data_IF_699859919421
#
_entry.id   IF_699859919421
#
_cell.length_a   1.000
_cell.length_b   1.000
_cell.length_c   1.000
_cell.angle_alpha   90.00
_cell.angle_beta   90.00
_cell.angle_gamma   90.00
#
_symmetry.space_group_name_H-M   'P 1'
#
loop_
_entity.id
_entity.type
_entity.pdbx_description
1 polymer ?
#
# COMPACT_ATOMS: atom_id res chain seq x y z
N UNK A 1 -50.61 4.89 43.78
CA UNK A 1 -50.01 3.49 42.78
C UNK A 1 -48.79 4.11 42.05
N UNK A 2 -47.82 3.65 41.98
CA UNK A 2 -46.40 4.35 41.71
C UNK A 2 -46.24 3.27 40.89
N UNK A 3 -46.00 3.25 39.44
CA UNK A 3 -45.08 2.16 38.59
C UNK A 3 -43.38 2.82 38.47
N UNK A 4 -42.42 1.26 39.00
CA UNK A 4 -41.46 1.53 39.14
C UNK A 4 -40.84 1.06 37.64
N UNK A 5 -40.26 2.09 37.16
CA UNK A 5 -39.49 1.65 36.20
C UNK A 5 -38.12 0.76 35.90
N UNK A 6 -38.23 -0.36 36.32
CA UNK A 6 -36.79 -1.33 35.85
C UNK A 6 -35.91 -0.30 34.92
N UNK A 7 -34.65 0.04 34.70
CA UNK A 7 -34.02 0.29 34.16
C UNK A 7 -33.15 -1.29 34.07
N UNK A 8 -32.80 -1.85 33.07
CA UNK A 8 -32.39 -3.11 32.38
C UNK A 8 -31.09 -2.45 32.00
N UNK A 9 -29.96 -2.81 32.79
CA UNK A 9 -28.57 -2.30 32.18
C UNK A 9 -28.14 -3.34 31.80
N UNK A 10 -28.09 -3.47 30.05
CA UNK A 10 -27.44 -3.83 29.29
C UNK A 10 -26.31 -4.01 29.27
N UNK A 11 -25.55 -5.24 29.46
CA UNK A 11 -24.08 -5.31 29.27
C UNK A 11 -23.69 -4.92 27.83
N UNK A 12 -22.92 -3.95 27.50
CA UNK A 12 -22.48 -3.80 26.69
C UNK A 12 -20.90 -4.54 26.50
N UNK A 13 -21.11 -6.03 25.85
CA UNK A 13 -20.13 -6.29 25.75
C UNK A 13 -19.21 -5.83 24.33
N UNK A 14 -18.22 -5.07 24.96
CA UNK A 14 -17.07 -4.88 24.44
C UNK A 14 -16.02 -5.99 24.03
N UNK A 15 -16.71 -6.81 22.86
CA UNK A 15 -15.75 -7.57 22.24
C UNK A 15 -14.50 -6.69 21.63
N UNK A 16 -13.62 -6.99 22.11
CA UNK A 16 -11.97 -6.94 21.85
C UNK A 16 -11.94 -7.39 20.65
N UNK A 17 -12.52 -7.10 19.38
CA UNK A 17 -12.21 -7.07 18.13
C UNK A 17 -10.69 -7.80 17.87
N UNK A 18 -11.03 -9.39 17.86
CA UNK A 18 -9.47 -9.95 17.18
C UNK A 18 -8.77 -8.83 16.14
N UNK A 19 -7.76 -8.54 16.01
CA UNK A 19 -7.04 -8.07 14.86
C UNK A 19 -6.88 -8.35 13.75
N UNK A 20 -7.61 -7.53 12.80
CA UNK A 20 -8.08 -8.06 11.45
C UNK A 20 -6.67 -9.37 10.94
N UNK A 21 -7.05 -10.07 10.15
CA UNK A 21 -6.21 -10.73 9.61
C UNK A 21 -5.02 -10.22 8.63
N UNK A 22 -5.67 -9.29 8.17
CA UNK A 22 -5.08 -8.06 7.13
C UNK A 22 -3.47 -7.64 8.07
N UNK A 23 -4.46 -7.12 9.19
CA UNK A 23 -3.10 -6.27 10.10
C UNK A 23 -2.28 -7.46 10.59
N UNK A 24 -2.50 -8.35 11.47
CA UNK A 24 -1.54 -9.83 11.54
C UNK A 24 -0.28 -9.85 10.72
N UNK A 25 -0.85 -9.86 9.61
CA UNK A 25 -0.18 -10.02 8.55
C UNK A 25 0.57 -8.71 7.85
N UNK A 26 0.46 -7.83 8.05
CA UNK A 26 1.26 -6.33 7.84
C UNK A 26 1.97 -6.32 9.18
N UNK A 27 1.54 -6.89 10.63
CA UNK A 27 2.51 -6.66 11.58
C UNK A 27 3.69 -7.63 11.61
N UNK A 28 3.41 -8.55 10.51
CA UNK A 28 4.72 -9.85 9.94
C UNK A 28 5.42 -9.15 9.06
N UNK A 29 4.85 -8.64 8.72
CA UNK A 29 5.80 -7.95 7.56
C UNK A 29 6.69 -6.61 7.65
N UNK A 30 6.02 -5.86 8.88
CA UNK A 30 6.86 -5.00 9.24
C UNK A 30 8.14 -5.15 10.51
N UNK A 31 7.35 -6.54 10.96
CA UNK A 31 8.39 -7.15 12.15
C UNK A 31 9.46 -8.06 11.21
N UNK A 32 9.08 -8.44 10.01
CA UNK A 32 10.50 -9.25 9.41
C UNK A 32 11.06 -8.71 8.80
N UNK A 33 11.04 -7.65 8.14
CA UNK A 33 12.03 -6.42 7.62
C UNK A 33 11.94 -5.22 8.34
N UNK A 34 11.55 -5.05 9.55
CA UNK A 34 11.75 -3.82 10.67
C UNK A 34 11.87 -2.51 9.95
N UNK A 35 10.23 -2.67 9.47
CA UNK A 35 10.12 -1.34 8.50
C UNK A 35 9.85 0.49 9.84
N UNK A 36 9.21 -0.47 10.71
CA UNK A 36 8.80 0.62 11.57
C UNK A 36 10.42 0.60 12.48
N UNK A 37 10.64 1.65 13.09
CA UNK A 37 11.30 2.35 14.18
C UNK A 37 11.01 3.41 14.78
N UNK A 38 11.25 3.31 16.36
CA UNK A 38 11.21 4.76 17.55
C UNK A 38 11.81 5.74 16.39
N UNK A 39 11.34 7.02 16.74
CA UNK A 39 11.53 7.97 15.96
C UNK A 39 10.97 8.40 14.61
N UNK A 40 10.60 7.43 13.81
CA UNK A 40 10.51 7.57 12.76
C UNK A 40 8.96 8.28 11.73
N UNK A 41 9.58 9.02 10.57
CA UNK A 41 8.02 9.94 10.80
C UNK A 41 7.87 9.70 9.23
N UNK A 42 6.45 8.99 8.67
CA UNK A 42 5.88 7.91 7.61
C UNK A 42 5.32 8.99 7.07
N UNK A 43 5.60 8.80 5.90
CA UNK A 43 4.47 9.60 4.58
C UNK A 43 3.64 8.40 4.12
N UNK A 44 2.48 7.99 4.13
CA UNK A 44 1.95 7.27 3.48
C UNK A 44 1.20 8.14 2.23
N UNK A 45 1.79 6.99 1.07
CA UNK A 45 1.01 7.59 0.01
C UNK A 45 -0.17 7.06 -0.53
N UNK A 46 -1.00 7.93 -0.43
CA UNK A 46 -2.51 7.70 -0.24
C UNK A 46 -3.12 7.81 -1.81
N UNK A 47 -3.20 6.78 -2.74
CA UNK A 47 -3.81 6.56 -4.24
C UNK A 47 -5.35 6.75 -3.80
N UNK A 48 -5.80 7.00 -3.42
CA UNK A 48 -7.38 6.72 -2.80
C UNK A 48 -7.85 5.04 -3.23
N UNK A 49 -7.06 4.43 -3.86
CA UNK A 49 -7.35 3.33 -3.92
C UNK A 49 -7.36 2.28 -2.49
N UNK A 50 -8.07 1.56 -2.61
CA UNK A 50 -8.67 -0.04 -1.51
C UNK A 50 -7.11 -0.29 -0.84
N UNK A 51 -5.99 -0.52 -1.46
CA UNK A 51 -5.04 -0.88 -0.90
C UNK A 51 -3.62 0.50 0.33
N UNK A 52 -4.16 1.25 -0.24
CA UNK A 52 -3.61 2.45 0.10
C UNK A 52 -4.28 3.36 1.75
N UNK A 53 -5.99 2.78 1.16
CA UNK A 53 -6.19 3.30 2.26
C UNK A 53 -6.38 1.89 3.74
N UNK A 54 -6.42 0.77 3.24
CA UNK A 54 -6.11 -0.13 4.20
C UNK A 54 -4.79 0.33 4.79
N UNK A 55 -3.69 0.41 4.03
CA UNK A 55 -2.49 0.92 4.39
C UNK A 55 -2.72 2.14 5.80
N UNK A 56 -3.49 2.97 5.28
CA UNK A 56 -3.56 4.43 5.95
C UNK A 56 -3.61 3.71 7.20
N UNK A 57 -5.09 2.82 7.29
CA UNK A 57 -6.13 2.65 8.28
C UNK A 57 -5.40 1.40 9.54
N UNK A 58 -4.52 1.34 8.59
CA UNK A 58 -3.21 -0.29 9.75
C UNK A 58 -2.24 1.39 10.19
N UNK A 59 -2.27 2.32 10.26
CA UNK A 59 -1.25 3.03 10.38
C UNK A 59 -1.78 3.79 11.68
N UNK A 60 -3.43 4.32 11.35
CA UNK A 60 -3.90 4.78 12.30
C UNK A 60 -4.58 3.80 13.54
N UNK A 61 -4.25 2.53 13.27
CA UNK A 61 -4.38 1.93 14.27
C UNK A 61 -3.67 1.37 15.20
N UNK A 62 -1.91 1.59 14.42
CA UNK A 62 -0.66 1.37 14.80
C UNK A 62 0.02 2.59 15.69
N UNK A 63 -0.63 3.49 15.12
CA UNK A 63 -0.28 4.47 15.95
C UNK A 63 -0.48 5.28 17.31
N UNK A 64 -1.79 4.15 17.96
CA UNK A 64 -2.70 4.11 18.95
C UNK A 64 -1.77 2.64 20.05
N UNK A 65 -0.84 2.03 19.63
CA UNK A 65 -0.23 1.15 20.70
C UNK A 65 1.00 2.11 21.05
N UNK A 66 1.87 1.44 21.79
CA UNK A 66 2.68 2.33 22.87
C UNK A 66 3.93 2.32 22.18
N UNK A 67 4.57 1.08 21.61
CA UNK A 67 5.77 1.12 20.79
C UNK A 67 5.47 0.47 19.50
N UNK A 68 6.72 0.44 18.67
CA UNK A 68 7.49 1.31 18.93
C UNK A 68 6.52 2.88 18.17
N UNK A 69 7.29 3.95 18.96
CA UNK A 69 6.35 5.47 18.91
C UNK A 69 7.08 6.08 17.84
N UNK A 70 6.40 6.71 16.93
CA UNK A 70 6.68 7.13 15.28
C UNK A 70 5.14 7.90 14.83
N UNK A 71 5.73 8.96 13.92
CA UNK A 71 4.62 9.68 12.90
C UNK A 71 3.99 9.38 11.93
N UNK A 72 2.63 9.53 11.69
CA UNK A 72 2.72 9.57 10.34
C UNK A 72 1.51 10.10 9.89
N UNK A 73 1.42 10.82 8.61
CA UNK A 73 0.76 11.44 7.50
C UNK A 73 0.38 10.97 6.48
N UNK A 74 -0.28 11.32 5.57
CA UNK A 74 -0.47 10.95 3.86
C UNK A 74 -0.57 12.06 3.18
N UNK A 75 0.05 11.66 2.14
CA UNK A 75 -0.01 12.34 1.25
C UNK A 75 -0.74 11.84 -0.27
N UNK A 76 -1.77 12.91 -0.64
CA UNK A 76 -2.23 12.43 -2.08
C UNK A 76 -1.79 13.21 -3.15
N UNK A 77 -1.03 12.31 -4.72
CA UNK A 77 -0.74 13.25 -5.42
C UNK A 77 -1.85 13.18 -6.52
N UNK A 78 -2.53 14.48 -6.41
CA UNK A 78 -3.46 14.54 -7.73
C UNK A 78 -2.65 14.98 -9.38
N UNK A 79 -3.06 14.53 -10.35
CA UNK A 79 -2.95 14.94 -11.59
C UNK A 79 -3.81 15.33 -12.58
N UNK A 80 -3.10 15.78 -13.70
CA UNK A 80 -4.07 16.51 -14.95
C UNK A 80 -4.81 14.95 -15.54
N UNK A 81 -4.70 14.22 -15.27
CA UNK A 81 -4.95 12.82 -15.76
C UNK A 81 -5.94 12.24 -15.23
N UNK A 82 -6.33 12.61 -14.16
CA UNK A 82 -7.34 11.97 -13.35
C UNK A 82 -6.39 11.51 -11.92
N UNK A 83 -7.63 10.47 -11.19
CA UNK A 83 -6.43 10.54 -9.80
C UNK A 83 -7.07 11.64 -8.40
N UNK A 84 -8.72 11.76 -8.85
CA UNK A 84 -9.12 12.69 -7.53
C UNK A 84 -9.55 11.96 -6.55
N UNK A 85 -9.21 12.82 -5.26
CA UNK A 85 -9.43 11.84 -3.55
C UNK A 85 -10.92 11.78 -3.51
N UNK A 86 -11.13 10.92 -2.93
CA UNK A 86 -12.85 10.54 -3.14
C UNK A 86 -13.10 11.72 -1.58
N UNK A 87 -14.04 12.39 -1.53
CA UNK A 87 -14.68 13.31 -0.73
C UNK A 87 -14.90 12.63 0.94
N UNK A 88 -15.63 11.04 0.68
CA UNK A 88 -15.63 10.42 1.72
C UNK A 88 -14.71 9.60 2.27
N UNK A 89 -13.17 9.40 1.51
CA UNK A 89 -12.17 8.99 1.89
C UNK A 89 -11.27 10.04 3.10
N UNK A 90 -11.58 11.57 2.46
CA UNK A 90 -10.86 12.29 3.02
C UNK A 90 -11.23 12.25 4.58
N UNK A 91 -12.73 12.49 4.47
CA UNK A 91 -13.10 11.81 5.94
C UNK A 91 -12.91 10.90 6.74
N UNK A 92 -12.67 9.84 6.02
CA UNK A 92 -12.25 8.76 6.79
C UNK A 92 -10.84 8.90 7.34
N UNK A 93 -10.02 9.48 6.61
CA UNK A 93 -8.63 10.05 7.07
C UNK A 93 -8.69 10.76 8.18
N UNK A 94 -9.71 11.53 8.58
CA UNK A 94 -9.46 12.39 9.38
C UNK A 94 -10.40 11.95 10.58
N UNK A 95 -11.62 10.89 10.44
CA UNK A 95 -11.83 10.24 11.62
C UNK A 95 -10.92 9.28 12.53
N UNK A 96 -9.94 8.62 11.39
CA UNK A 96 -9.11 8.00 11.80
C UNK A 96 -7.69 8.77 12.36
N UNK A 97 -7.69 10.32 12.39
CA UNK A 97 -6.44 11.15 13.56
C UNK A 97 -5.38 11.19 12.26
N UNK A 98 -5.55 10.53 10.55
CA UNK A 98 -4.24 10.45 10.13
C UNK A 98 -4.85 11.78 9.42
N UNK A 99 -3.33 12.94 9.09
CA UNK A 99 -3.61 14.03 8.76
C UNK A 99 -3.15 13.42 7.24
N UNK A 100 -4.23 14.41 5.77
CA UNK A 100 -4.08 13.76 4.96
C UNK A 100 -3.76 15.38 4.08
N UNK A 101 -2.88 15.08 3.33
CA UNK A 101 -2.50 16.57 2.57
C UNK A 101 -2.63 16.18 0.79
N UNK A 102 -3.06 16.99 0.19
CA UNK A 102 -3.98 16.87 -1.41
C UNK A 102 -2.64 17.79 -2.14
N UNK A 103 -1.65 17.14 -2.83
CA UNK A 103 -0.86 18.04 -3.92
C UNK A 103 -0.93 17.62 -5.84
N UNK A 104 -1.12 18.72 -6.45
CA UNK A 104 -1.99 19.00 -7.44
C UNK A 104 -0.64 18.96 -8.54
N UNK A 105 -0.47 17.67 -9.48
CA UNK A 105 0.80 18.10 -10.51
C UNK A 105 0.48 18.14 -11.60
N UNK A 106 0.92 18.38 -12.77
CA UNK A 106 0.69 18.61 -14.37
C UNK A 106 1.90 17.20 -14.53
N UNK A 107 1.95 16.10 -14.74
CA UNK A 107 2.41 15.46 -15.44
C UNK A 107 2.15 15.13 -16.83
N UNK A 108 1.47 16.22 -17.76
CA UNK A 108 1.57 16.33 -19.26
C UNK A 108 2.57 17.33 -19.59
N UNK A 109 2.37 18.02 -18.35
CA UNK A 109 3.66 19.32 -18.95
C UNK A 109 4.91 18.82 -18.36
N UNK A 110 5.14 17.88 -17.63
CA UNK A 110 6.10 17.04 -17.83
C UNK A 110 6.63 16.46 -18.68
N UNK A 111 5.88 15.89 -19.77
CA UNK A 111 6.34 15.54 -20.59
C UNK A 111 6.91 16.22 -21.59
N UNK A 112 8.16 15.55 -22.10
CA UNK A 112 8.85 16.19 -22.92
C UNK A 112 8.28 15.88 -24.58
N UNK A 113 8.78 16.76 -25.48
CA UNK A 113 7.61 16.86 -26.76
C UNK A 113 8.12 15.60 -27.74
N UNK A 114 7.59 15.21 -27.76
CA UNK A 114 7.27 14.11 -28.77
C UNK A 114 7.27 12.49 -28.37
N UNK A 115 7.30 12.80 -26.46
CA UNK A 115 7.10 11.39 -25.83
C UNK A 115 5.55 11.80 -25.85
N UNK A 116 5.30 9.95 -25.75
CA UNK A 116 3.42 9.49 -25.08
C UNK A 116 3.42 9.41 -23.57
N UNK A 117 2.18 10.24 -23.30
CA UNK A 117 2.01 9.42 -21.68
C UNK A 117 1.63 7.74 -21.79
N UNK A 118 2.32 7.33 -20.79
CA UNK A 118 1.93 5.97 -20.13
C UNK A 118 1.93 6.49 -18.87
N UNK A 119 1.60 5.19 -17.52
CA UNK A 119 1.90 4.79 -16.68
C UNK A 119 3.34 4.59 -15.96
N UNK A 120 3.67 3.84 -16.73
CA UNK A 120 5.53 4.46 -16.08
C UNK A 120 5.76 5.60 -16.40
N UNK A 121 5.54 6.46 -16.70
CA UNK A 121 5.80 8.14 -16.58
C UNK A 121 4.69 8.59 -15.23
N UNK A 122 3.73 8.68 -15.57
CA UNK A 122 2.68 9.04 -14.34
C UNK A 122 2.92 8.57 -13.25
N UNK A 123 3.54 7.43 -13.16
CA UNK A 123 3.67 6.54 -11.77
C UNK A 123 5.28 7.49 -11.04
N UNK A 124 5.99 7.51 -12.30
CA UNK A 124 7.68 8.01 -12.01
C UNK A 124 7.35 9.55 -11.04
N UNK A 125 6.83 10.16 -12.29
CA UNK A 125 6.56 11.72 -11.88
C UNK A 125 5.64 12.06 -9.81
N UNK A 126 4.65 10.77 -9.84
CA UNK A 126 3.83 11.17 -8.46
C UNK A 126 5.29 10.90 -7.36
N UNK A 127 5.54 9.30 -7.52
CA UNK A 127 6.83 9.10 -6.85
C UNK A 127 8.21 9.97 -6.82
N UNK A 128 8.35 10.55 -7.61
CA UNK A 128 9.70 11.94 -7.61
C UNK A 128 8.35 12.88 -6.30
N UNK A 129 7.57 13.44 -6.57
CA UNK A 129 7.04 14.16 -6.08
C UNK A 129 6.55 13.57 -4.89
N UNK A 130 6.24 12.55 -4.34
CA UNK A 130 6.38 12.00 -2.86
C UNK A 130 7.66 12.19 -2.15
N UNK A 131 8.61 12.13 -2.72
CA UNK A 131 9.93 11.58 -2.68
C UNK A 131 10.36 13.03 -2.06
N UNK A 132 10.18 13.99 -3.03
CA UNK A 132 10.63 15.88 -2.54
C UNK A 132 9.16 16.28 -1.51
N UNK A 133 8.26 15.93 -1.25
CA UNK A 133 8.11 15.93 -0.13
C UNK A 133 8.14 15.75 1.54
N UNK A 134 8.58 14.53 1.18
CA UNK A 134 9.04 13.61 2.30
C UNK A 134 10.34 14.49 2.95
N UNK A 135 11.49 15.08 1.97
CA UNK A 135 12.67 15.51 2.08
C UNK A 135 12.29 16.66 2.62
N UNK A 136 11.36 17.15 1.79
CA UNK A 136 10.99 19.18 2.01
C UNK A 136 10.49 18.96 3.89
N UNK A 137 9.77 18.22 4.07
CA UNK A 137 8.82 18.06 5.57
C UNK A 137 9.53 16.91 6.52
N UNK A 138 10.53 16.73 6.50
CA UNK A 138 11.30 15.67 7.42
C UNK A 138 11.02 13.95 7.42
N UNK A 139 9.98 13.90 6.63
CA UNK A 139 9.93 12.69 6.47
C UNK A 139 11.16 11.56 6.10
N UNK A 140 11.25 10.69 7.07
CA UNK A 140 12.56 9.76 6.58
C UNK A 140 12.02 8.28 5.86
N UNK A 141 10.37 8.01 6.17
CA UNK A 141 10.28 6.97 4.75
C UNK A 141 8.83 6.99 4.55
N UNK A 142 8.82 6.27 3.26
CA UNK A 142 7.63 6.42 2.47
C UNK A 142 6.70 5.29 2.25
N UNK A 143 5.69 4.75 2.99
CA UNK A 143 4.73 3.74 2.79
C UNK A 143 4.01 3.37 1.77
N UNK A 144 4.30 3.13 0.58
CA UNK A 144 3.65 2.68 -0.39
C UNK A 144 2.84 1.29 -0.53
N UNK A 145 1.55 0.90 -0.69
CA UNK A 145 0.28 0.42 -1.06
C UNK A 145 0.80 -0.63 -2.26
N UNK A 146 2.12 -1.12 -2.29
CA UNK A 146 2.37 -2.65 -2.72
C UNK A 146 2.36 -3.48 -1.89
N UNK A 147 1.48 -4.86 -3.07
CA UNK A 147 0.89 -6.25 -1.96
C UNK A 147 1.77 -7.44 -2.59
N UNK A 148 2.06 -8.51 -2.41
CA UNK A 148 2.60 -9.86 -2.42
C UNK A 148 2.07 -9.95 -4.19
N UNK A 149 1.06 -9.70 -4.22
CA UNK A 149 0.86 -9.53 -6.16
C UNK A 149 1.54 -8.80 -6.89
N UNK A 150 2.01 -7.80 -6.56
CA UNK A 150 2.28 -6.70 -7.03
C UNK A 150 3.86 -6.99 -7.73
N UNK A 151 4.08 -7.23 -6.14
CA UNK A 151 5.66 -7.89 -6.07
C UNK A 151 6.14 -9.46 -7.13
N UNK A 152 5.43 -10.20 -7.23
CA UNK A 152 5.13 -11.23 -7.95
C UNK A 152 4.90 -10.79 -9.48
N UNK A 153 3.88 -10.09 -9.59
CA UNK A 153 3.48 -9.96 -11.12
C UNK A 153 5.35 -9.36 -11.57
N UNK A 154 5.34 -8.08 -10.90
CA UNK A 154 6.86 -7.58 -11.10
C UNK A 154 7.86 -8.49 -11.77
N UNK A 155 8.36 -9.54 -10.42
CA UNK A 155 8.84 -10.28 -10.43
C UNK A 155 9.15 -11.11 -12.21
N UNK A 156 7.84 -11.66 -12.27
CA UNK A 156 7.52 -12.17 -13.50
C UNK A 156 7.54 -11.32 -14.96
N UNK A 157 7.35 -9.96 -14.99
CA UNK A 157 7.53 -9.24 -15.59
C UNK A 157 9.49 -9.11 -15.83
N UNK A 158 10.01 -8.59 -15.04
CA UNK A 158 10.92 -8.66 -14.89
C UNK A 158 12.03 -9.94 -15.49
N UNK A 159 11.59 -11.39 -15.09
CA UNK A 159 12.09 -12.47 -15.64
C UNK A 159 11.84 -12.62 -17.18
N UNK A 160 10.67 -12.27 -17.92
CA UNK A 160 10.12 -12.86 -18.93
C UNK A 160 10.46 -11.76 -19.82
N UNK A 161 10.57 -10.34 -19.38
CA UNK A 161 10.97 -9.41 -20.48
C UNK A 161 12.42 -8.76 -20.55
N UNK A 162 13.45 -9.29 -19.52
CA UNK A 162 14.57 -8.77 -19.09
C UNK A 162 15.50 -9.56 -19.20
N UNK A 163 14.95 -11.17 -18.83
CA UNK A 163 15.54 -11.48 -18.33
C UNK A 163 16.32 -11.41 -16.89
N UNK A 164 15.61 -10.99 -15.70
CA UNK A 164 15.85 -10.58 -14.34
C UNK A 164 15.43 -11.80 -13.42
N UNK A 165 15.46 -12.10 -12.64
CA UNK A 165 14.83 -12.50 -11.39
C UNK A 165 15.10 -10.84 -10.50
N UNK A 166 14.51 -10.18 -10.63
CA UNK A 166 14.52 -8.74 -9.71
C UNK A 166 12.82 -8.58 -9.15
N UNK A 167 12.67 -8.03 -8.18
CA UNK A 167 10.96 -7.65 -7.97
C UNK A 167 11.07 -6.30 -7.15
N UNK A 168 9.91 -5.73 -6.63
CA UNK A 168 9.93 -4.67 -5.69
C UNK A 168 10.47 -5.06 -4.20
N UNK A 169 11.63 -4.86 -3.92
CA UNK A 169 11.82 -4.66 -2.32
C UNK A 169 11.19 -4.66 -0.90
N UNK A 170 10.68 -5.18 0.02
CA UNK A 170 9.89 -4.91 0.84
C UNK A 170 10.11 -3.26 1.64
N UNK A 171 11.91 -3.38 1.74
CA UNK A 171 12.49 -2.19 1.95
C UNK A 171 13.16 -1.88 1.08
N UNK A 172 13.70 -0.76 0.86
CA UNK A 172 14.16 0.06 -0.26
C UNK A 172 14.54 1.33 -0.23
N UNK A 173 16.33 1.50 0.86
CA UNK A 173 16.45 2.71 0.81
C UNK A 173 17.25 3.63 -0.55
N UNK A 174 16.46 4.81 -0.82
CA UNK A 174 16.56 5.91 -2.31
C UNK A 174 18.11 6.72 -2.30
N UNK A 175 18.46 6.23 -2.96
CA UNK A 175 19.84 6.83 -2.95
C UNK A 175 19.83 8.50 -3.59
N UNK A 176 19.17 8.83 -4.26
CA UNK A 176 18.80 10.29 -5.10
C UNK A 176 17.45 10.93 -3.60
N UNK A 177 17.53 10.33 -2.86
CA UNK A 177 16.83 11.37 -1.63
C UNK A 177 17.52 10.56 -0.43
N UNK A 178 16.81 11.35 0.67
CA UNK A 178 17.00 10.48 2.33
C UNK A 178 16.07 10.23 2.88
N UNK A 179 15.29 8.82 2.05
CA UNK A 179 14.42 8.53 2.22
C UNK A 179 14.02 7.41 1.91
N UNK A 180 13.10 6.33 2.98
CA UNK A 180 13.59 4.71 2.32
C UNK A 180 12.22 4.46 2.33
N UNK A 181 11.74 3.85 0.87
CA UNK A 181 10.48 3.27 0.64
C UNK A 181 9.95 1.96 1.40
N UNK A 182 9.07 1.73 1.99
CA UNK A 182 8.55 0.54 2.99
C UNK A 182 7.36 0.03 2.21
N UNK A 183 7.15 -1.14 2.18
CA UNK A 183 5.73 -1.83 1.66
C UNK A 183 5.33 -2.95 2.44
N UNK A 184 4.65 -2.46 3.87
CA UNK A 184 3.82 -3.17 4.52
C UNK A 184 2.69 -4.21 4.46
N UNK A 185 2.41 -3.73 2.88
CA UNK A 185 1.66 -4.73 2.42
C UNK A 185 1.78 -5.96 1.64
N UNK A 186 3.54 -6.60 1.80
CA UNK A 186 4.12 -6.78 0.98
C UNK A 186 3.67 -8.65 1.20
N UNK A 187 3.47 -8.52 2.67
CA UNK A 187 2.77 -10.65 2.46
C UNK A 187 1.52 -10.51 2.67
N UNK A 188 0.62 -9.62 2.06
CA UNK A 188 -0.81 -9.42 1.82
C UNK A 188 -1.28 -9.86 0.48
N UNK A 189 -2.02 -10.82 0.34
CA UNK A 189 -2.69 -10.74 -1.41
C UNK A 189 -3.65 -9.72 -1.47
N UNK A 190 -4.35 -9.66 -3.04
CA UNK A 190 -5.42 -9.03 -3.57
C UNK A 190 -6.94 -9.33 -2.31
N UNK A 191 -7.05 -11.30 -2.55
CA UNK A 191 -8.16 -11.33 -2.39
C UNK A 191 -8.23 -10.58 -0.62
N UNK A 192 -6.89 -10.87 0.81
CA UNK A 192 -6.90 -11.01 1.91
C UNK A 192 -7.09 -9.04 1.76
N UNK A 193 -7.08 -8.50 1.12
CA UNK A 193 -7.09 -6.98 1.22
C UNK A 193 -8.36 -6.64 0.68
N UNK A 194 -9.32 -6.76 -0.02
CA UNK A 194 -10.65 -6.70 -0.97
C UNK A 194 -11.46 -7.48 0.59
N UNK A 195 -11.02 -8.38 0.90
CA UNK A 195 -12.16 -8.93 2.24
C UNK A 195 -12.45 -7.82 3.43
N UNK A 196 -11.24 -7.16 3.36
CA UNK A 196 -10.80 -6.85 4.87
C UNK A 196 -11.43 -5.16 4.18
N UNK A 197 -11.49 -4.37 2.90
CA UNK A 197 -11.94 -3.30 2.81
C UNK A 197 -13.60 -3.34 2.34
N UNK A 198 -14.30 -4.37 1.86
CA UNK A 198 -15.57 -4.67 2.19
C UNK A 198 -16.59 -4.85 3.59
N UNK A 199 -15.77 -5.49 4.65
CA UNK A 199 -15.46 -5.56 5.77
C UNK A 199 -15.41 -4.03 6.72
N UNK A 200 -15.38 -3.19 5.84
CA UNK A 200 -14.45 -1.58 6.28
C UNK A 200 -15.73 -0.79 5.76
N UNK A 201 -16.18 -1.24 4.52
CA UNK A 201 -16.98 -0.41 3.61
C UNK A 201 -16.25 0.68 3.21
N UNK A 202 -15.45 0.38 2.54
CA UNK A 202 -14.45 1.27 1.32
C UNK A 202 -13.77 0.79 0.50
N UNK A 203 -14.63 -0.62 -0.12
CA UNK A 203 -14.34 -0.84 -2.06
C UNK A 203 -14.05 0.47 -2.55
N UNK A 204 -13.09 1.38 -2.61
CA UNK A 204 -13.08 2.36 -3.42
C UNK A 204 -12.84 1.96 -4.61
N UNK A 205 -13.26 3.39 -5.96
CA UNK A 205 -12.62 3.12 -7.03
C UNK A 205 -11.09 2.82 -7.38
N UNK A 206 -10.91 1.80 -7.95
CA UNK A 206 -9.78 2.03 -9.07
C UNK A 206 -9.47 3.51 -9.41
N UNK A 207 -8.06 3.54 -9.63
CA UNK A 207 -8.03 4.86 -11.01
C UNK A 207 -8.47 4.62 -12.00
N UNK A 208 -9.28 5.70 -12.61
CA UNK A 208 -9.88 5.74 -13.56
C UNK A 208 -9.39 6.07 -15.15
N UNK A 209 -7.61 6.24 -14.69
CA UNK A 209 -7.77 6.96 -16.13
C UNK A 209 -7.20 6.08 -17.09
N UNK A 210 -7.69 6.76 -18.45
CA UNK A 210 -8.17 5.77 -20.02
C UNK A 210 -6.49 5.21 -20.51
N UNK A 211 -5.08 5.44 -19.54
CA UNK A 211 -3.83 4.59 -20.10
C UNK A 211 -3.76 3.42 -19.32
N UNK A 212 -4.82 2.76 -18.41
CA UNK A 212 -4.26 1.32 -18.20
C UNK A 212 -4.78 -0.31 -18.99
N UNK A 213 -5.09 0.38 -20.35
CA UNK A 213 -6.06 -0.90 -21.07
C UNK A 213 -4.88 -1.79 -21.86
N UNK A 214 -3.29 -1.50 -21.83
CA UNK A 214 -2.40 -2.32 -22.21
C UNK A 214 -1.33 -2.47 -21.24
N UNK A 215 -2.01 -2.46 -20.12
CA UNK A 215 -0.15 -3.05 -19.20
C UNK A 215 0.23 -4.34 -19.18
N UNK A 216 1.28 -4.84 -19.50
CA UNK A 216 2.24 -5.70 -18.83
C UNK A 216 1.68 -6.55 -17.74
N UNK A 217 1.36 -5.84 -17.00
CA UNK A 217 1.00 -6.20 -15.58
C UNK A 217 -0.59 -7.10 -15.87
N UNK A 218 -1.26 -7.10 -16.68
CA UNK A 218 -2.73 -8.17 -16.91
C UNK A 218 -2.18 -9.22 -17.32
N UNK A 219 -1.11 -9.01 -17.89
CA UNK A 219 -0.66 -10.48 -18.80
C UNK A 219 -0.05 -11.24 -17.54
N UNK A 220 0.81 -10.09 -16.78
CA UNK A 220 1.80 -11.07 -15.31
C UNK A 220 1.03 -11.75 -14.41
N UNK A 221 -0.38 -10.91 -14.40
CA UNK A 221 -1.35 -11.58 -13.06
C UNK A 221 -1.99 -12.51 -13.74
N UNK A 222 -2.38 -12.65 -15.20
CA UNK A 222 -3.15 -13.63 -15.18
C UNK A 222 -1.71 -15.20 -15.15
N UNK A 223 -0.69 -15.30 -15.65
CA UNK A 223 0.29 -15.89 -15.08
C UNK A 223 0.41 -16.20 -14.17
N UNK A 224 0.29 -15.09 -13.37
CA UNK A 224 0.76 -15.44 -11.98
C UNK A 224 -0.74 -16.28 -11.25
N UNK A 225 -1.96 -16.25 -11.81
CA UNK A 225 -2.90 -17.02 -11.11
C UNK A 225 -2.29 -17.98 -11.31
N UNK A 226 -2.43 -18.43 -12.99
CA UNK A 226 -2.46 -19.94 -13.30
C UNK A 226 -1.13 -20.73 -12.54
N UNK A 227 -0.25 -20.00 -12.68
CA UNK A 227 0.68 -20.63 -11.79
C UNK A 227 0.66 -20.62 -10.34
N UNK A 228 -0.01 -20.37 -9.47
CA UNK A 228 -0.52 -20.44 -8.53
C UNK A 228 -1.52 -21.08 -7.76
N UNK A 229 -2.75 -21.25 -8.96
CA UNK A 229 -3.90 -21.81 -8.68
C UNK A 229 -4.72 -20.72 -8.14
N UNK A 230 -3.89 -19.14 -7.91
CA UNK A 230 -4.74 -17.94 -7.16
C UNK A 230 -4.43 -17.86 -5.96
N UNK A 231 -3.91 -19.37 -5.39
CA UNK A 231 -3.47 -20.14 -3.46
C UNK A 231 -2.87 -19.12 -2.90
N UNK A 232 -3.01 -18.65 -1.75
CA UNK A 232 -2.03 -17.46 -1.37
C UNK A 232 -1.03 -18.44 -0.90
N UNK A 233 -0.82 -19.61 -0.81
CA UNK A 233 0.10 -20.50 0.13
C UNK A 233 1.08 -20.52 -1.09
N UNK A 234 0.99 -20.87 -2.00
CA UNK A 234 2.09 -20.88 -3.77
C UNK A 234 2.47 -19.56 -3.91
N UNK A 235 1.48 -18.29 -3.40
CA UNK A 235 2.19 -17.01 -3.99
C UNK A 235 3.10 -16.81 -2.61
N UNK A 236 2.79 -17.48 -1.42
CA UNK A 236 4.21 -17.38 -0.13
C UNK A 236 5.33 -17.83 -0.64
N UNK A 237 5.11 -18.71 -1.19
CA UNK A 237 6.07 -20.01 -1.43
C UNK A 237 7.04 -19.18 -2.65
N UNK A 238 6.40 -18.53 -3.54
CA UNK A 238 7.11 -17.65 -4.81
C UNK A 238 7.92 -17.06 -4.18
N UNK A 239 7.40 -16.20 -3.21
CA UNK A 239 7.99 -14.72 -2.85
C UNK A 239 8.91 -15.36 -1.81
N UNK A 240 9.27 -16.33 -1.31
CA UNK A 240 10.51 -16.82 -0.84
C UNK A 240 10.97 -17.26 -1.52
N UNK A 241 10.89 -17.74 -2.53
CA UNK A 241 12.09 -18.43 -3.52
C UNK A 241 12.85 -17.27 -3.93
N UNK A 242 12.14 -15.99 -3.41
CA UNK A 242 12.88 -14.87 -4.69
C UNK A 242 14.26 -14.14 -3.43
N UNK A 243 14.57 -14.77 -2.61
CA UNK A 243 15.07 -14.88 -1.08
C UNK A 243 16.03 -15.92 -0.98
N UNK A 244 15.73 -17.06 -1.12
CA UNK A 244 16.25 -18.63 -1.15
C UNK A 244 16.73 -19.04 -2.11
N UNK A 245 18.07 -18.43 -3.00
CA UNK A 245 18.43 -18.77 -4.19
C UNK A 245 19.49 -19.54 -3.68
N UNK A 246 19.26 -20.95 -4.21
CA UNK A 246 20.52 -21.93 -4.14
C UNK A 246 21.65 -21.70 -5.24
N UNK A 247 22.25 -21.19 -5.22
CA UNK A 247 23.43 -20.53 -5.95
C UNK A 247 24.07 -22.02 -6.93
N UNK A 248 24.42 -23.17 -5.85
CA UNK A 248 25.39 -24.38 -6.38
C UNK A 248 24.28 -25.07 -7.72
N UNK A 249 22.94 -24.62 -7.54
CA UNK A 249 22.10 -25.39 -8.46
C UNK A 249 21.41 -24.14 -9.56
N UNK A 250 22.22 -23.37 -9.74
CA UNK A 250 21.99 -22.66 -11.29
C UNK A 250 22.96 -22.56 -12.07
N UNK A 251 22.36 -22.78 -13.61
CA UNK A 251 23.29 -22.43 -14.83
C UNK A 251 24.48 -21.44 -14.28
#
# INVERSE_FOLDING_TARGET
MQRSCIFVIGRIHCRVMANPKLFRTIDKAVSDYNMIESGDHILIAASGGKDSTALAEYFAARLKRKHPVFEAAALHIATDIGSAFLPGLKQRFADWGIDLTVKTISVLDRLKAGKKMNCWWCSSQRRLELSRYAQQHGYNKIALGHHLDDILETALMNALTKGELAAMPPVLAFDKFPVTFIRPLCLADIPMIIRHAEMQGYISSTCTCNYQENSGRKTARSRLDKLTDGKYELKRKLFDALKNINTEYLP
#
